data_IF_254444606285
#
_entry.id   IF_254444606285
#
_cell.length_a   1.000
_cell.length_b   1.000
_cell.length_c   1.000
_cell.angle_alpha   90.00
_cell.angle_beta   90.00
_cell.angle_gamma   90.00
#
_symmetry.space_group_name_H-M   'P 1'
#
loop_
_entity.id
_entity.type
_entity.pdbx_description
1 polymer ?
#
# COMPACT_ATOMS: atom_id res chain seq x y z
N UNK A 1 12.68 1.03 14.90
CA UNK A 1 11.55 1.09 13.94
C UNK A 1 11.86 2.38 13.41
N UNK A 2 11.31 2.99 12.15
CA UNK A 2 11.30 4.25 11.23
C UNK A 2 10.15 4.92 11.61
N UNK A 3 10.33 5.97 12.27
CA UNK A 3 9.29 6.80 12.11
C UNK A 3 8.33 7.55 11.40
N UNK A 4 6.79 7.72 12.07
CA UNK A 4 5.52 7.99 11.01
C UNK A 4 6.32 9.08 10.54
N UNK A 5 7.18 10.48 10.64
CA UNK A 5 7.39 11.48 9.86
C UNK A 5 8.34 10.78 8.40
N UNK A 6 9.62 10.17 9.44
CA UNK A 6 10.35 9.46 7.85
C UNK A 6 9.98 8.63 6.82
N UNK A 7 9.09 7.59 7.19
CA UNK A 7 8.31 7.08 6.18
C UNK A 7 6.77 8.28 5.17
N UNK A 8 6.76 8.64 6.38
CA UNK A 8 5.81 9.95 5.28
C UNK A 8 6.58 10.41 4.29
N UNK A 9 7.68 10.81 4.79
CA UNK A 9 8.64 12.03 3.58
C UNK A 9 9.25 10.94 2.61
N UNK A 10 9.49 9.73 3.17
CA UNK A 10 10.08 8.72 2.43
C UNK A 10 9.25 7.74 0.60
N UNK A 11 7.69 8.03 1.25
CA UNK A 11 7.08 7.95 0.72
C UNK A 11 6.45 9.12 -0.36
N UNK A 12 6.18 10.26 -0.07
CA UNK A 12 6.06 11.38 -0.69
C UNK A 12 6.92 11.79 -2.07
N UNK A 13 8.50 11.33 -1.69
CA UNK A 13 9.69 11.29 -2.37
C UNK A 13 9.14 10.29 -3.96
N UNK A 14 8.38 9.68 -3.55
CA UNK A 14 8.37 8.48 -4.83
C UNK A 14 7.12 9.06 -5.85
N UNK A 15 7.53 9.41 -7.15
CA UNK A 15 6.49 9.90 -8.08
C UNK A 15 5.43 8.32 -8.23
N UNK A 16 4.42 9.04 -7.65
CA UNK A 16 3.23 7.93 -7.95
C UNK A 16 1.84 8.51 -8.66
N UNK A 17 2.14 9.67 -9.27
CA UNK A 17 0.94 9.97 -9.90
C UNK A 17 0.13 9.02 -11.64
N UNK A 18 -0.93 9.28 -10.83
CA UNK A 18 -2.02 8.36 -12.10
C UNK A 18 -1.45 9.12 -13.50
N UNK A 19 -2.12 7.85 -14.32
CA UNK A 19 -2.41 8.50 -15.80
C UNK A 19 -3.64 8.67 -16.47
N UNK A 20 -4.47 9.59 -16.79
CA UNK A 20 -5.64 9.46 -17.49
C UNK A 20 -5.85 8.74 -18.91
N UNK A 21 -5.06 8.32 -19.25
CA UNK A 21 -5.19 8.58 -20.33
C UNK A 21 -4.66 6.89 -20.60
N UNK A 22 -3.93 5.81 -19.58
CA UNK A 22 -3.77 4.49 -19.60
C UNK A 22 -5.26 4.03 -19.45
N UNK A 23 -4.62 2.26 -20.32
CA UNK A 23 -5.60 1.26 -20.37
C UNK A 23 -5.31 0.44 -19.48
N UNK A 24 -4.24 0.45 -18.45
CA UNK A 24 -3.58 -0.34 -17.57
C UNK A 24 -4.24 -0.23 -15.88
N UNK A 25 -4.06 -0.85 -15.03
CA UNK A 25 -4.51 -0.99 -13.67
C UNK A 25 -3.15 -1.87 -13.37
N UNK A 26 -2.38 -1.35 -12.38
CA UNK A 26 -2.23 0.63 -12.00
C UNK A 26 -2.23 1.39 -13.28
N UNK A 27 -2.31 2.72 -13.61
CA UNK A 27 -1.95 3.08 -14.57
C UNK A 27 -0.90 3.94 -15.02
N UNK A 28 0.01 3.37 -14.48
CA UNK A 28 1.21 3.82 -14.14
C UNK A 28 2.42 2.69 -13.62
N UNK A 29 3.67 2.55 -14.45
CA UNK A 29 4.56 1.59 -13.73
C UNK A 29 5.25 2.24 -12.43
N UNK A 30 4.86 3.02 -12.54
CA UNK A 30 5.47 3.74 -10.96
C UNK A 30 4.99 3.88 -9.91
N UNK A 31 3.08 3.42 -9.86
CA UNK A 31 2.25 2.99 -8.66
C UNK A 31 3.00 1.87 -8.39
N UNK A 32 2.89 0.69 -9.86
CA UNK A 32 3.60 -0.52 -9.57
C UNK A 32 4.52 -1.29 -8.36
N UNK A 33 6.09 -0.44 -9.01
CA UNK A 33 7.04 -0.40 -8.12
C UNK A 33 6.90 0.21 -6.56
N UNK A 34 6.07 1.52 -6.42
CA UNK A 34 5.98 1.43 -5.05
C UNK A 34 5.57 0.61 -4.31
N UNK A 35 3.93 -0.32 -4.98
CA UNK A 35 3.65 -1.42 -4.14
C UNK A 35 4.17 -2.17 -4.26
N UNK A 36 4.87 -2.65 -5.03
CA UNK A 36 5.62 -4.02 -4.82
C UNK A 36 7.10 -3.70 -3.84
N UNK A 37 8.02 -2.89 -4.50
CA UNK A 37 9.29 -2.28 -3.54
C UNK A 37 9.18 -1.94 -2.69
N UNK A 38 8.19 -0.96 -2.42
CA UNK A 38 8.21 -0.40 -0.84
C UNK A 38 6.98 -0.49 0.18
N UNK A 39 5.60 -0.44 -0.42
CA UNK A 39 4.40 -0.55 0.33
C UNK A 39 4.33 -2.16 1.10
N UNK A 40 4.43 -3.08 0.32
CA UNK A 40 4.68 -4.70 0.11
C UNK A 40 6.15 -5.19 1.93
N UNK A 41 7.38 -4.82 1.38
CA UNK A 41 8.06 -5.01 2.04
C UNK A 41 7.75 -3.97 3.45
N UNK A 42 7.62 -2.94 3.59
CA UNK A 42 7.21 -2.02 4.87
C UNK A 42 6.34 -2.75 5.57
N UNK A 43 4.85 -3.23 4.57
CA UNK A 43 4.01 -3.98 5.94
C UNK A 43 4.33 -5.40 6.15
N UNK A 44 4.89 -5.86 5.86
CA UNK A 44 5.35 -7.16 6.42
C UNK A 44 6.86 -7.11 7.48
N UNK A 45 7.36 -5.74 7.15
CA UNK A 45 8.62 -5.41 8.10
C UNK A 45 8.11 -4.78 9.60
N UNK A 46 6.50 -4.26 9.66
CA UNK A 46 5.51 -3.79 10.61
C UNK A 46 5.21 -4.67 10.91
N UNK A 47 4.83 -6.27 11.02
CA UNK A 47 4.38 -7.08 11.75
C UNK A 47 2.94 -7.55 10.54
N UNK A 48 2.67 -6.88 9.61
CA UNK A 48 1.51 -7.38 9.10
C UNK A 48 1.46 -8.72 8.29
N UNK A 49 0.71 -10.06 8.53
CA UNK A 49 0.19 -11.19 7.84
C UNK A 49 -0.18 -11.25 6.61
N UNK A 50 -0.06 -12.39 5.30
CA UNK A 50 -0.76 -12.51 4.66
C UNK A 50 -0.49 -11.12 3.22
N UNK A 51 0.12 -10.35 3.56
CA UNK A 51 0.94 -8.94 2.69
C UNK A 51 0.90 -9.62 1.00
N UNK A 52 0.17 -9.23 0.34
CA UNK A 52 0.14 -9.61 -1.22
C UNK A 52 -0.01 -8.40 -1.83
N UNK A 53 0.42 -8.55 -3.16
CA UNK A 53 0.07 -7.69 -4.19
C UNK A 53 -0.98 -8.51 -5.13
N UNK A 54 -2.21 -7.60 -5.72
CA UNK A 54 -3.18 -8.19 -6.71
C UNK A 54 -2.40 -7.92 -7.75
N UNK A 55 -1.93 -8.59 -8.76
CA UNK A 55 -1.42 -8.00 -10.46
C UNK A 55 -2.99 -7.81 -10.93
N UNK A 56 -3.77 -8.21 -10.95
CA UNK A 56 -4.96 -8.30 -11.87
C UNK A 56 -5.87 -6.65 -11.49
N UNK A 57 -5.55 -6.39 -9.78
CA UNK A 57 -6.18 -4.68 -9.77
C UNK A 57 -5.46 -3.50 -9.41
N UNK A 58 -3.92 -3.85 -8.53
CA UNK A 58 -3.36 -3.24 -8.61
C UNK A 58 -3.43 -3.06 -6.81
N UNK A 59 -4.33 -3.97 -5.93
CA UNK A 59 -4.30 -3.89 -4.74
C UNK A 59 -3.18 -4.33 -3.33
N UNK A 60 -2.48 -3.62 -2.58
CA UNK A 60 -1.81 -4.13 -1.43
C UNK A 60 -2.81 -4.53 -0.22
N UNK A 61 -2.35 -5.73 0.18
CA UNK A 61 -3.69 -6.29 1.36
C UNK A 61 -2.94 -6.85 1.81
N UNK A 62 -2.92 -6.56 3.44
CA UNK A 62 -2.16 -7.54 4.19
C UNK A 62 -3.24 -7.71 5.79
N UNK A 63 -3.16 -8.37 6.51
CA UNK A 63 -3.92 -8.87 7.50
C UNK A 63 -3.29 -8.28 8.79
N UNK A 64 -3.28 -7.84 10.02
CA UNK A 64 -3.22 -7.97 11.32
C UNK A 64 -4.26 -8.52 11.96
N UNK A 65 -3.71 -9.86 12.71
CA UNK A 65 -4.50 -10.56 13.32
C UNK A 65 -5.17 -9.64 14.83
N UNK A 66 -5.93 -10.33 15.33
CA UNK A 66 -6.91 -10.13 16.62
C UNK A 66 -5.61 -10.42 17.55
N UNK A 67 -5.49 -9.08 18.37
CA UNK A 67 -4.56 -9.55 19.84
C UNK A 67 -5.45 -10.03 20.78
N UNK A 68 -6.72 -10.05 20.55
CA UNK A 68 -7.55 -11.26 21.55
C UNK A 68 -8.06 -11.84 21.39
N UNK A 69 -8.65 -13.36 22.51
CA UNK A 69 -9.82 -13.99 22.25
C UNK A 69 -11.27 -14.00 22.14
N UNK A 70 -11.51 -12.48 21.88
CA UNK A 70 -12.80 -11.94 22.06
C UNK A 70 -13.60 -11.77 20.69
N UNK A 71 -14.42 -12.09 20.25
CA UNK A 71 -15.17 -12.03 18.80
C UNK A 71 -15.48 -10.90 18.59
N UNK A 72 -14.80 -9.87 17.82
CA UNK A 72 -14.86 -8.81 17.06
C UNK A 72 -15.11 -9.25 15.99
N UNK A 73 -16.19 -8.47 15.09
CA UNK A 73 -16.04 -7.80 13.67
C UNK A 73 -14.96 -7.35 13.82
N UNK A 74 -14.14 -8.02 12.40
CA UNK A 74 -13.10 -7.18 11.37
C UNK A 74 -13.18 -5.66 10.94
N UNK A 75 -12.40 -4.94 11.02
CA UNK A 75 -12.53 -3.55 9.94
C UNK A 75 -11.16 -3.54 9.33
N UNK A 76 -11.12 -2.76 8.21
CA UNK A 76 -10.39 -2.27 7.16
C UNK A 76 -10.33 -0.81 7.29
N UNK A 77 -8.65 -0.62 6.57
CA UNK A 77 -8.02 0.58 6.13
C UNK A 77 -7.47 0.17 4.71
N UNK A 78 -8.14 2.03 4.44
CA UNK A 78 -8.27 1.61 3.23
C UNK A 78 -7.66 3.11 2.58
N UNK A 79 -6.70 3.18 2.03
CA UNK A 79 -5.64 4.47 1.15
C UNK A 79 -5.66 4.24 -0.13
N UNK A 80 -5.25 5.35 -0.74
CA UNK A 80 -4.74 5.12 -2.43
C UNK A 80 -3.05 5.49 -2.27
N UNK A 81 -2.67 4.95 -2.84
CA UNK A 81 -1.43 5.45 -3.49
C UNK A 81 -0.62 6.10 -4.96
N UNK A 82 -1.98 6.51 -5.26
CA UNK A 82 -1.47 8.07 -6.38
C UNK A 82 -1.58 9.07 -5.77
N UNK A 83 -0.77 9.44 -6.65
CA UNK A 83 -0.83 11.64 -6.62
C UNK A 83 -1.30 11.97 -7.60
N UNK A 84 -2.26 12.94 -7.85
CA UNK A 84 -3.16 14.03 -8.61
C UNK A 84 -2.45 14.30 -9.33
N UNK A 85 -2.73 14.29 -10.55
CA UNK A 85 -2.35 14.99 -11.55
C UNK A 85 -2.47 16.95 -10.87
N UNK A 86 -1.60 17.80 -11.30
CA UNK A 86 -1.94 19.05 -10.65
C UNK A 86 -1.10 19.35 -9.24
#
# INVERSE_FOLDING_TARGET
MESMVERFVRYTSINTRSNEESTTIPSTQTQVDFATNVLVPDLKAIGLDEVIYNRENGFVIGTLHANTDEKAPSIGFIAHMDTADY
#
